data_IF_445235539681
#
_entry.id   IF_445235539681
#
_cell.length_a   1.000
_cell.length_b   1.000
_cell.length_c   1.000
_cell.angle_alpha   90.00
_cell.angle_beta   90.00
_cell.angle_gamma   90.00
#
_symmetry.space_group_name_H-M   'P 1'
#
loop_
_entity.id
_entity.type
_entity.pdbx_description
1 polymer ?
#
# COMPACT_ATOMS: atom_id res chain seq x y z
N UNK A 1 -6.65 -19.60 4.82
CA UNK A 1 -6.28 -18.87 5.79
C UNK A 1 -6.01 -19.31 7.30
N UNK A 2 -7.24 -19.54 7.98
CA UNK A 2 -8.03 -19.73 9.19
C UNK A 2 -7.32 -21.26 9.95
N UNK A 3 -7.50 -22.19 8.94
CA UNK A 3 -6.83 -24.16 8.63
C UNK A 3 -5.32 -24.35 8.92
N UNK A 4 -4.59 -22.72 8.08
CA UNK A 4 -3.28 -22.74 7.88
C UNK A 4 -2.98 -22.17 9.19
N UNK A 5 -3.75 -21.09 10.23
CA UNK A 5 -3.05 -19.96 10.72
C UNK A 5 -2.05 -18.82 10.22
N UNK A 6 -2.50 -19.08 8.86
CA UNK A 6 -2.12 -17.13 8.10
C UNK A 6 -2.87 -16.34 8.73
N UNK A 7 -1.85 -14.93 8.62
CA UNK A 7 -2.43 -14.13 9.21
C UNK A 7 -2.78 -12.84 8.26
N UNK A 8 -2.03 -13.35 6.77
CA UNK A 8 -2.48 -12.08 5.86
C UNK A 8 -2.48 -13.11 4.50
N UNK A 9 -2.54 -12.55 2.95
CA UNK A 9 -1.62 -12.70 1.69
C UNK A 9 -0.71 -12.18 1.00
N UNK A 10 -0.04 -12.31 0.36
CA UNK A 10 1.00 -11.48 -0.38
C UNK A 10 0.21 -11.54 -2.46
N UNK A 11 0.14 -10.58 -2.51
CA UNK A 11 -0.48 -10.73 -4.15
C UNK A 11 0.72 -9.82 -5.06
N UNK A 12 0.52 -10.13 -6.47
CA UNK A 12 1.27 -9.04 -7.00
C UNK A 12 0.32 -7.73 -7.79
N UNK A 13 1.09 -6.77 -8.13
CA UNK A 13 0.21 -5.48 -8.68
C UNK A 13 -0.80 -5.62 -9.95
N UNK A 14 -0.58 -6.76 -10.65
CA UNK A 14 -1.45 -7.09 -12.00
C UNK A 14 -1.87 -8.80 -11.90
N UNK A 15 -2.91 -9.42 -12.55
CA UNK A 15 -3.07 -10.61 -13.00
C UNK A 15 -3.03 -10.37 -14.33
N UNK A 16 -1.91 -11.83 -15.14
CA UNK A 16 -1.64 -11.20 -16.75
C UNK A 16 -2.16 -10.27 -17.28
N UNK A 17 -1.32 -9.01 -16.74
CA UNK A 17 -1.98 -8.28 -17.60
C UNK A 17 -3.12 -7.17 -16.69
N UNK A 18 -3.55 -7.97 -16.66
CA UNK A 18 -5.24 -7.12 -15.49
C UNK A 18 -4.40 -6.44 -14.24
N UNK A 19 -5.25 -5.33 -14.08
CA UNK A 19 -5.05 -4.32 -13.03
C UNK A 19 -6.32 -4.91 -11.95
N UNK A 20 -6.10 -4.56 -10.68
CA UNK A 20 -6.66 -4.77 -9.42
C UNK A 20 -7.88 -5.09 -9.00
N UNK A 21 -8.53 -3.78 -10.32
CA UNK A 21 -10.46 -3.16 -10.24
C UNK A 21 -10.90 -4.27 -11.22
N UNK A 22 -10.39 -5.40 -11.89
CA UNK A 22 -11.26 -5.90 -13.09
C UNK A 22 -11.67 -7.17 -12.17
N UNK A 23 -13.53 -6.86 -12.69
CA UNK A 23 -14.43 -7.84 -12.15
C UNK A 23 -13.97 -8.79 -11.96
N UNK A 24 -13.44 -9.89 -12.21
CA UNK A 24 -13.20 -11.15 -12.05
C UNK A 24 -12.39 -11.20 -11.15
N UNK A 25 -11.89 -10.15 -10.32
CA UNK A 25 -11.35 -10.15 -8.69
C UNK A 25 -12.12 -10.15 -7.81
N UNK A 26 -13.42 -9.46 -7.90
CA UNK A 26 -14.36 -9.47 -7.32
C UNK A 26 -14.34 -10.15 -6.16
N UNK A 27 -14.81 -11.60 -6.51
CA UNK A 27 -15.37 -13.20 -5.64
C UNK A 27 -13.86 -12.81 -4.28
N UNK A 28 -12.26 -13.18 -4.96
CA UNK A 28 -11.08 -12.54 -4.27
C UNK A 28 -11.57 -11.22 -3.29
N UNK A 29 -12.10 -10.38 -3.55
CA UNK A 29 -11.84 -9.25 -2.60
C UNK A 29 -13.10 -9.53 -1.92
N UNK A 30 -13.86 -9.80 -2.41
CA UNK A 30 -15.58 -10.63 -1.22
C UNK A 30 -14.97 -11.07 -0.72
N UNK A 31 -14.06 -12.13 -0.46
CA UNK A 31 -13.58 -13.27 0.23
C UNK A 31 -12.35 -12.51 1.35
N UNK A 32 -11.76 -11.64 0.74
CA UNK A 32 -10.47 -11.27 2.00
C UNK A 32 -11.47 -10.04 3.02
N UNK A 33 -12.17 -9.53 2.54
CA UNK A 33 -13.06 -8.78 3.50
C UNK A 33 -14.16 -9.38 3.89
N UNK A 34 -14.74 -10.82 4.00
CA UNK A 34 -15.73 -11.22 5.12
C UNK A 34 -14.55 -11.81 5.77
N UNK A 35 -13.27 -12.33 5.96
CA UNK A 35 -12.36 -12.98 6.15
C UNK A 35 -11.38 -12.09 7.18
N UNK A 36 -11.78 -10.72 7.06
CA UNK A 36 -11.03 -9.62 7.48
C UNK A 36 -9.30 -10.03 7.55
N UNK A 37 -8.63 -10.42 6.32
CA UNK A 37 -7.35 -11.32 5.74
C UNK A 37 -6.88 -10.01 5.31
N UNK A 38 -5.86 -9.44 6.12
CA UNK A 38 -4.79 -8.40 5.08
C UNK A 38 -4.20 -8.85 4.11
N UNK A 39 -3.94 -7.89 2.81
CA UNK A 39 -3.41 -8.73 1.52
C UNK A 39 -2.69 -7.57 1.32
N UNK A 40 -1.39 -7.71 1.26
CA UNK A 40 0.09 -6.66 0.71
C UNK A 40 0.16 -7.26 -0.78
N UNK A 41 0.29 -6.03 -1.12
CA UNK A 41 0.60 -5.87 -2.64
C UNK A 41 2.25 -5.26 -3.04
N UNK A 42 2.92 -5.89 -3.65
CA UNK A 42 4.13 -6.29 -4.03
C UNK A 42 4.24 -6.33 -5.55
N UNK A 43 4.87 -5.39 -5.94
CA UNK A 43 5.71 -4.95 -7.25
C UNK A 43 6.00 -6.48 -7.69
N UNK A 44 6.26 -6.98 -8.85
CA UNK A 44 7.07 -7.81 -9.61
C UNK A 44 7.48 -7.72 -10.83
N UNK A 45 6.72 -7.69 -11.58
CA UNK A 45 6.69 -6.88 -13.33
C UNK A 45 6.53 -5.64 -12.93
N UNK A 46 7.19 -4.50 -13.48
CA UNK A 46 6.86 -3.33 -13.48
C UNK A 46 6.42 -2.88 -15.36
N UNK A 47 5.38 -1.99 -15.40
CA UNK A 47 4.96 -1.68 -16.96
C UNK A 47 6.60 -0.71 -17.55
N UNK A 48 6.57 -0.78 -18.94
CA UNK A 48 7.53 -0.41 -19.36
C UNK A 48 9.41 -0.81 -19.06
N UNK A 49 9.12 -2.05 -19.01
CA UNK A 49 10.28 -3.37 -18.33
C UNK A 49 11.55 -2.68 -19.76
N UNK A 50 11.18 -2.71 -21.04
CA UNK A 50 12.04 -2.30 -21.78
C UNK A 50 13.16 -0.93 -21.82
N UNK A 51 12.46 -0.62 -21.51
CA UNK A 51 13.26 1.19 -20.76
C UNK A 51 14.05 1.32 -19.65
N UNK A 52 13.70 0.15 -18.40
CA UNK A 52 14.31 0.18 -16.99
C UNK A 52 15.80 -0.55 -16.63
N UNK A 53 16.60 -0.68 -18.26
CA UNK A 53 17.05 -2.54 -18.05
C UNK A 53 18.38 -1.52 -17.35
N UNK A 54 18.91 -0.16 -17.16
CA UNK A 54 19.68 0.57 -16.33
C UNK A 54 20.02 1.44 -15.40
N UNK A 55 21.15 0.75 -14.68
CA UNK A 55 21.18 2.48 -12.94
C UNK A 55 19.90 1.33 -12.22
N UNK A 56 19.81 0.02 -12.38
CA UNK A 56 18.61 -0.63 -11.13
C UNK A 56 17.75 -0.02 -11.56
N UNK A 57 17.02 0.89 -12.52
CA UNK A 57 15.49 1.78 -12.59
C UNK A 57 14.24 0.89 -12.65
N UNK A 58 14.73 -0.58 -12.79
CA UNK A 58 13.57 -1.63 -12.45
C UNK A 58 12.95 -1.01 -11.34
N UNK A 59 13.89 -1.74 -10.19
CA UNK A 59 13.55 -1.45 -8.52
C UNK A 59 13.37 -0.32 -8.45
N UNK A 60 14.14 1.08 -8.10
CA UNK A 60 13.94 2.21 -7.74
C UNK A 60 12.81 2.68 -8.23
N UNK A 61 12.49 2.92 -9.59
CA UNK A 61 11.56 3.57 -10.29
C UNK A 61 10.18 2.76 -10.57
N UNK A 62 10.66 1.21 -11.15
CA UNK A 62 9.79 0.83 -12.07
C UNK A 62 8.54 -0.02 -11.11
N UNK A 63 9.14 -0.73 -10.08
CA UNK A 63 8.25 -1.13 -8.84
C UNK A 63 7.65 -0.44 -8.59
N UNK A 64 7.91 1.52 -8.10
CA UNK A 64 7.25 2.00 -6.91
C UNK A 64 6.39 2.69 -8.32
N UNK A 65 5.83 2.64 -9.55
CA UNK A 65 5.35 3.06 -10.22
C UNK A 65 4.33 1.84 -10.51
N UNK A 66 4.47 0.72 -10.79
CA UNK A 66 3.59 -0.54 -10.51
C UNK A 66 2.70 -0.39 -9.58
N UNK A 67 3.16 -0.56 -8.20
CA UNK A 67 2.63 -0.04 -6.67
C UNK A 67 1.50 0.95 -7.02
N UNK A 68 2.01 1.90 -7.37
CA UNK A 68 1.47 3.32 -7.60
C UNK A 68 0.01 2.81 -8.51
N UNK A 69 0.02 2.58 -10.09
CA UNK A 69 -0.46 2.10 -11.03
C UNK A 69 -1.53 0.76 -10.04
N UNK A 70 -1.26 0.09 -9.16
CA UNK A 70 -2.07 -0.94 -8.64
C UNK A 70 -3.61 -0.41 -7.61
N UNK A 71 -2.40 0.76 -6.97
CA UNK A 71 -3.44 1.67 -5.69
C UNK A 71 -3.93 2.35 -6.53
N UNK A 72 -4.14 3.42 -7.85
CA UNK A 72 -4.75 4.50 -8.58
C UNK A 72 -6.05 3.43 -8.87
N UNK A 73 -5.62 2.13 -9.61
CA UNK A 73 -6.52 1.62 -9.94
C UNK A 73 -8.03 1.23 -9.20
N UNK A 74 -7.13 0.55 -8.42
CA UNK A 74 -8.61 -0.37 -6.79
C UNK A 74 -8.96 1.34 -6.32
N UNK A 75 -8.66 2.18 -6.33
CA UNK A 75 -9.19 3.61 -6.31
C UNK A 75 -10.23 3.87 -7.31
N UNK A 76 -9.36 4.33 -8.39
CA UNK A 76 -10.78 4.85 -10.05
C UNK A 76 -11.38 3.64 -10.09
N UNK A 77 -11.08 2.22 -9.90
CA UNK A 77 -12.21 1.30 -10.09
C UNK A 77 -13.54 1.00 -9.56
N UNK A 78 -13.33 1.68 -8.11
CA UNK A 78 -14.49 2.24 -6.96
C UNK A 78 -14.58 0.53 -6.58
N UNK A 79 -13.14 0.09 -6.20
CA UNK A 79 -12.92 -1.26 -5.31
C UNK A 79 -13.06 -0.67 -3.65
N UNK A 80 -12.79 0.49 -3.43
CA UNK A 80 -12.62 0.74 -2.54
C UNK A 80 -14.10 1.07 -2.04
N UNK A 81 -15.03 1.56 -2.93
CA UNK A 81 -16.52 1.54 -2.97
C UNK A 81 -17.05 0.48 -1.85
N UNK A 82 -17.20 -0.94 -3.05
CA UNK A 82 -17.26 -1.81 -3.57
C UNK A 82 -16.91 -2.81 -2.40
N UNK A 83 -15.99 -2.58 -1.87
CA UNK A 83 -15.09 -3.41 -0.50
C UNK A 83 -14.47 -2.60 0.78
N UNK A 84 -15.36 -1.41 1.52
CA UNK A 84 -15.14 -0.55 2.16
C UNK A 84 -14.14 -1.35 3.25
N UNK A 85 -14.61 -2.43 4.06
CA UNK A 85 -13.53 -2.99 4.96
C UNK A 85 -12.25 -3.71 4.70
N UNK A 86 -12.20 -3.71 3.35
CA UNK A 86 -10.55 -4.71 2.95
C UNK A 86 -9.57 -3.85 3.69
N UNK A 87 -8.48 -4.82 3.61
CA UNK A 87 -7.49 -4.18 4.58
C UNK A 87 -6.24 -4.28 3.65
N UNK A 88 -5.62 -3.75 3.00
CA UNK A 88 -4.84 -3.55 1.92
C UNK A 88 -3.48 -2.53 2.53
N UNK A 89 -2.26 -3.72 2.36
CA UNK A 89 -0.88 -2.51 2.59
C UNK A 89 -0.71 -2.57 0.85
N UNK A 90 -0.33 -1.44 0.82
CA UNK A 90 0.81 -1.07 -0.20
C UNK A 90 1.85 -1.43 0.08
N UNK A 91 3.09 -2.00 -0.24
CA UNK A 91 4.33 -2.01 -0.24
C UNK A 91 5.40 -0.23 -0.92
N UNK A 92 6.72 -0.16 -0.36
CA UNK A 92 7.44 0.36 -0.62
C UNK A 92 6.71 2.16 -0.40
N UNK A 93 5.91 2.37 0.50
CA UNK A 93 5.09 3.72 0.96
C UNK A 93 3.91 3.94 0.20
N UNK A 94 3.89 2.81 -0.87
CA UNK A 94 2.48 3.53 -1.56
C UNK A 94 2.74 3.96 -3.02
N UNK A 95 4.00 3.83 -3.07
CA UNK A 95 4.49 4.22 -4.22
C UNK A 95 5.06 5.54 -4.22
N UNK A 96 4.54 5.89 -5.48
CA UNK A 96 3.87 7.81 -5.69
C UNK A 96 2.13 8.15 -5.08
N UNK A 97 1.37 7.04 -4.83
CA UNK A 97 0.38 7.10 -4.86
C UNK A 97 0.11 8.19 -3.79
N UNK A 98 0.74 8.38 -2.55
CA UNK A 98 0.28 10.06 -1.39
C UNK A 98 0.64 10.96 -1.88
N UNK A 99 1.91 10.94 -2.54
CA UNK A 99 2.55 12.36 -3.54
C UNK A 99 1.42 13.08 -4.20
N UNK A 100 0.96 11.65 -4.93
CA UNK A 100 -0.17 12.49 -6.52
C UNK A 100 -1.78 12.54 -6.08
N UNK A 101 -1.57 12.74 -4.72
CA UNK A 101 -3.30 11.90 -4.24
C UNK A 101 -3.85 13.32 -5.06
N UNK A 102 -3.32 14.73 -4.95
CA UNK A 102 -4.25 15.67 -5.82
C UNK A 102 -4.38 16.03 -7.26
N UNK A 103 -3.60 15.01 -8.07
CA UNK A 103 -3.69 14.77 -9.41
C UNK A 103 -4.39 13.99 -9.70
N UNK A 104 -4.67 13.08 -8.34
CA UNK A 104 -6.24 11.75 -9.05
C UNK A 104 -7.34 12.56 -8.03
N UNK A 105 -7.65 12.94 -7.46
CA UNK A 105 -8.76 13.96 -7.61
C UNK A 105 -8.73 15.09 -8.43
N UNK A 106 -7.83 15.77 -8.96
CA UNK A 106 -8.28 16.23 -10.31
C UNK A 106 -8.67 15.53 -11.49
N UNK A 107 -7.92 14.01 -11.28
CA UNK A 107 -8.79 13.23 -12.06
C UNK A 107 -9.91 12.67 -12.16
N UNK A 108 -10.67 12.85 -11.09
CA UNK A 108 -11.83 12.49 -10.76
C UNK A 108 -12.70 13.51 -11.03
N UNK A 109 -12.50 15.04 -10.83
CA UNK A 109 -13.06 15.87 -11.05
C UNK A 109 -13.84 15.99 -12.42
N UNK A 110 -12.72 15.81 -13.21
CA UNK A 110 -12.68 15.56 -15.16
C UNK A 110 -13.34 14.72 -15.54
N UNK A 111 -13.26 13.06 -14.84
CA UNK A 111 -13.35 12.04 -15.84
C UNK A 111 -14.93 11.71 -14.96
N UNK A 112 -15.87 11.38 -16.10
CA UNK A 112 -16.98 10.71 -15.56
C UNK A 112 -16.91 9.22 -15.38
N UNK A 113 -16.31 8.69 -16.21
CA UNK A 113 -16.00 7.00 -15.47
C UNK A 113 -15.26 7.01 -14.24
N UNK A 114 -14.29 7.73 -13.66
CA UNK A 114 -13.64 7.38 -12.16
C UNK A 114 -15.27 8.33 -11.25
N UNK A 115 -15.96 9.27 -11.42
CA UNK A 115 -16.58 9.83 -10.82
C UNK A 115 -17.91 8.44 -10.46
N UNK A 116 -17.98 8.07 -11.30
CA UNK A 116 -19.51 6.77 -11.80
C UNK A 116 -18.95 5.71 -11.08
N UNK A 117 -17.39 5.07 -10.97
CA UNK A 117 -16.79 3.93 -10.31
C UNK A 117 -16.56 4.48 -8.64
N UNK A 118 -15.89 5.64 -8.18
CA UNK A 118 -15.84 5.70 -6.88
C UNK A 118 -16.58 7.24 -6.44
N UNK A 119 -16.89 7.06 -5.38
CA UNK A 119 -18.16 8.12 -4.86
C UNK A 119 -17.10 9.40 -3.29
N UNK A 120 -16.26 8.40 -3.12
CA UNK A 120 -14.56 8.68 -2.58
C UNK A 120 -14.25 9.74 -3.11
N UNK A 121 -13.83 11.04 -2.32
CA UNK A 121 -12.41 11.88 -3.19
C UNK A 121 -11.24 11.12 -2.75
N UNK A 122 -10.16 11.37 -3.68
CA UNK A 122 -9.34 10.53 -3.76
C UNK A 122 -8.06 10.55 -1.98
N UNK A 123 -8.30 11.81 -1.62
CA UNK A 123 -7.76 11.61 -0.12
C UNK A 123 -8.16 10.83 0.93
N UNK A 124 -9.57 10.60 0.52
CA UNK A 124 -9.87 9.28 1.40
C UNK A 124 -9.41 7.86 0.95
N UNK A 125 -8.79 7.53 -0.22
CA UNK A 125 -8.32 6.33 -0.37
C UNK A 125 -7.22 6.54 0.56
N UNK A 126 -5.91 7.58 0.98
CA UNK A 126 -4.71 7.23 1.72
C UNK A 126 -4.80 6.54 2.95
N UNK A 127 -6.58 7.34 3.64
CA UNK A 127 -6.50 6.34 4.66
C UNK A 127 -7.49 4.98 5.13
N UNK A 128 -7.62 5.08 3.41
CA UNK A 128 -8.06 3.40 2.99
C UNK A 128 -7.42 2.30 3.14
N UNK A 129 -5.73 2.67 2.71
CA UNK A 129 -4.67 2.03 2.41
C UNK A 129 -3.91 1.68 3.66
N UNK A 130 -3.21 0.72 3.81
CA UNK A 130 -1.89 0.83 4.62
C UNK A 130 -0.79 0.99 3.88
N UNK A 131 0.22 1.41 4.83
CA UNK A 131 1.54 1.55 3.63
C UNK A 131 2.82 0.68 4.73
N UNK A 132 3.81 0.53 4.13
CA UNK A 132 5.05 0.20 4.97
C UNK A 132 6.16 1.44 5.10
N UNK A 133 6.97 1.00 5.83
CA UNK A 133 8.23 2.35 5.89
C UNK A 133 9.10 2.05 4.88
N UNK A 134 9.39 1.35 4.05
CA UNK A 134 11.00 1.81 2.91
C UNK A 134 10.32 2.44 2.13
N UNK A 135 10.81 3.63 2.56
CA UNK A 135 11.20 4.92 1.91
C UNK A 135 12.57 5.56 1.98
N UNK A 136 13.12 5.54 2.98
CA UNK A 136 14.92 5.73 3.13
C UNK A 136 14.83 6.91 3.32
N UNK A 137 13.77 7.59 4.24
CA UNK A 137 14.24 9.60 4.06
C UNK A 137 12.76 9.87 5.63
N UNK A 138 13.60 10.24 6.78
CA UNK A 138 12.61 10.40 7.55
C UNK A 138 11.45 11.27 7.58
N UNK A 139 11.76 12.57 6.56
CA UNK A 139 10.62 13.51 5.95
C UNK A 139 9.59 13.45 5.20
N UNK A 140 9.84 11.93 4.30
CA UNK A 140 8.95 11.51 3.44
C UNK A 140 8.26 10.75 4.09
N UNK A 141 8.53 9.76 5.13
CA UNK A 141 7.64 9.31 6.50
C UNK A 141 6.95 9.96 6.94
N UNK A 142 7.55 11.17 7.30
CA UNK A 142 6.52 12.12 8.07
C UNK A 142 5.42 13.03 7.21
N UNK A 143 5.89 13.16 5.75
CA UNK A 143 4.42 13.33 4.98
C UNK A 143 3.84 12.32 4.74
N UNK A 144 4.29 11.08 4.58
CA UNK A 144 3.10 10.15 4.56
C UNK A 144 2.13 9.96 5.78
N UNK A 145 2.74 10.03 7.14
CA UNK A 145 1.96 10.40 8.17
C UNK A 145 1.14 11.23 8.37
N UNK A 146 1.19 12.27 7.90
CA UNK A 146 0.61 13.69 8.06
C UNK A 146 -0.61 13.22 6.74
N UNK A 147 -0.72 12.36 6.19
CA UNK A 147 -1.44 12.25 4.78
C UNK A 147 -2.60 11.48 4.72
N UNK A 148 -1.67 9.64 5.62
CA UNK A 148 -2.16 9.14 5.95
C UNK A 148 -3.09 8.88 7.08
N UNK A 149 -2.60 8.66 8.52
CA UNK A 149 -2.34 8.63 9.60
C UNK A 149 -1.50 7.78 10.16
N UNK A 150 -0.49 7.70 11.33
CA UNK A 150 0.16 6.90 12.38
C UNK A 150 -0.13 5.23 11.74
N UNK A 151 -1.62 5.71 12.28
CA UNK A 151 -2.32 4.19 12.14
C UNK A 151 -2.32 3.16 10.81
N UNK A 152 -2.22 4.22 9.97
CA UNK A 152 -2.08 3.15 8.73
C UNK A 152 -1.03 3.00 8.07
N UNK A 153 0.69 2.82 8.91
CA UNK A 153 1.89 2.76 9.04
C UNK A 153 2.31 1.79 9.38
N UNK A 154 3.34 0.88 8.87
CA UNK A 154 3.52 -0.24 9.28
C UNK A 154 5.14 -0.39 8.95
N UNK A 155 5.98 -0.72 10.10
CA UNK A 155 7.43 -1.17 9.98
C UNK A 155 7.65 -2.31 8.70
N UNK A 156 8.60 -1.80 7.77
CA UNK A 156 9.27 -2.92 6.69
C UNK A 156 10.43 -2.22 6.38
N UNK A 157 11.28 -3.40 5.74
CA UNK A 157 12.37 -3.32 5.95
C UNK A 157 12.69 -4.29 4.02
N UNK A 158 11.56 -4.77 3.30
CA UNK A 158 12.26 -5.49 2.32
C UNK A 158 13.40 -6.84 2.46
N UNK A 159 13.78 -7.34 3.54
CA UNK A 159 14.21 -8.14 3.42
C UNK A 159 13.62 -9.81 3.19
N UNK A 160 14.69 -10.13 2.63
CA UNK A 160 16.09 -10.21 2.30
C UNK A 160 16.66 -9.55 0.97
N UNK A 161 16.16 -8.70 0.21
CA UNK A 161 16.53 -8.22 -0.72
C UNK A 161 17.37 -7.14 -1.05
N UNK A 162 18.55 -6.92 -1.95
CA UNK A 162 18.99 -6.13 -2.04
C UNK A 162 19.26 -4.52 -1.59
N UNK A 163 18.47 -4.07 -1.95
CA UNK A 163 17.74 -2.51 -1.84
C UNK A 163 16.79 -2.02 -0.53
N UNK A 164 16.65 -3.44 0.22
CA UNK A 164 15.98 -3.93 1.68
C UNK A 164 17.13 -2.53 3.24
N UNK A 165 16.18 -1.95 3.75
CA UNK A 165 16.76 -1.52 4.75
C UNK A 165 17.22 -2.71 5.74
N UNK A 166 18.81 -2.57 6.08
CA UNK A 166 19.39 -3.50 7.06
C UNK A 166 18.87 -2.74 8.66
N UNK A 167 18.69 -1.65 8.69
CA UNK A 167 18.29 -1.14 9.94
C UNK A 167 17.02 0.06 9.75
N UNK A 168 15.91 -0.71 9.60
CA UNK A 168 14.66 -0.83 9.49
C UNK A 168 13.86 0.54 10.36
N UNK A 169 14.38 -0.15 12.06
CA UNK A 169 13.41 1.10 12.67
C UNK A 169 13.98 2.52 12.67
N UNK A 170 15.11 2.93 11.85
CA UNK A 170 16.18 4.27 12.27
C UNK A 170 15.40 5.13 11.41
N UNK A 171 14.32 5.15 10.19
CA UNK A 171 13.39 6.22 9.76
C UNK A 171 12.49 6.47 10.75
N UNK A 172 11.62 5.44 11.77
CA UNK A 172 10.78 5.75 12.01
C UNK A 172 11.25 6.49 13.72
N UNK A 173 12.57 6.56 14.03
CA UNK A 173 13.32 6.53 15.64
C UNK A 173 13.60 8.13 14.98
N UNK A 174 14.31 8.27 13.71
CA UNK A 174 14.66 9.43 13.36
C UNK A 174 14.01 10.56 12.75
N UNK A 175 12.07 9.88 12.78
CA UNK A 175 11.34 10.61 12.12
C UNK A 175 10.59 11.80 13.40
N UNK A 176 10.31 13.09 12.89
CA UNK A 176 9.38 14.24 13.99
C UNK A 176 8.15 13.88 14.07
N UNK A 177 8.20 12.53 15.01
CA UNK A 177 6.69 12.23 15.29
C UNK A 177 6.64 11.99 16.45
N UNK A 178 5.17 11.55 17.42
CA UNK A 178 5.35 11.64 18.63
C UNK A 178 5.42 10.14 19.24
N UNK A 179 5.86 9.67 20.30
CA UNK A 179 6.16 8.40 20.81
C UNK A 179 5.13 7.53 21.12
N UNK A 180 4.29 7.76 20.80
CA UNK A 180 2.67 7.19 20.42
C UNK A 180 2.52 6.53 19.14
N UNK A 181 3.00 7.71 18.08
CA UNK A 181 3.29 7.44 16.68
C UNK A 181 4.79 6.30 16.51
N UNK A 182 5.43 6.50 16.82
CA UNK A 182 6.66 5.62 16.88
C UNK A 182 6.45 4.47 17.59
N UNK A 183 5.32 4.18 18.52
CA UNK A 183 5.28 2.66 19.28
C UNK A 183 3.89 2.05 18.50
N UNK A 184 3.03 2.82 17.63
CA UNK A 184 2.03 2.50 16.84
C UNK A 184 3.11 1.75 15.38
N UNK A 185 3.87 2.45 15.19
CA UNK A 185 4.28 2.16 13.73
C UNK A 185 5.77 1.10 14.08
N UNK A 186 6.13 1.18 14.96
CA UNK A 186 7.33 -0.24 15.08
C UNK A 186 6.73 -1.16 15.84
N UNK A 187 5.56 -1.67 16.30
CA UNK A 187 4.78 -2.46 16.47
C UNK A 187 3.14 -2.76 16.16
N UNK A 188 2.28 -1.96 16.82
CA UNK A 188 1.15 -1.75 17.30
C UNK A 188 -0.04 -1.80 16.19
N UNK A 189 0.18 -1.50 14.75
CA UNK A 189 -0.37 -1.78 14.01
C UNK A 189 -0.39 -3.09 12.98
N UNK A 190 0.87 -3.68 12.94
CA UNK A 190 1.30 -4.85 13.15
C UNK A 190 0.67 -5.98 13.28
N UNK A 191 0.85 -5.82 14.65
CA UNK A 191 -0.08 -6.69 15.68
C UNK A 191 -1.54 -6.69 15.45
N UNK A 192 -2.31 -5.32 15.43
CA UNK A 192 -3.92 -5.23 15.27
C UNK A 192 -4.11 -5.72 13.68
N UNK A 193 -3.31 -5.42 13.23
CA UNK A 193 -3.80 -5.50 11.44
C UNK A 193 -3.48 -7.36 10.97
N UNK A 194 -2.73 -7.66 11.37
CA UNK A 194 -2.38 -9.44 11.27
C UNK A 194 -2.68 -10.37 12.42
N UNK A 195 -3.12 -9.49 13.60
CA UNK A 195 -3.89 -10.00 14.38
C UNK A 195 -3.11 -10.90 15.08
N UNK A 196 -1.66 -10.33 15.39
CA UNK A 196 -0.49 -10.94 15.79
C UNK A 196 -0.68 -10.95 17.42
N UNK A 197 -0.16 -12.15 18.05
CA UNK A 197 -0.35 -11.84 19.41
C UNK A 197 1.08 -11.19 20.29
N UNK A 198 1.16 -10.03 20.69
CA UNK A 198 1.95 -9.58 21.71
C UNK A 198 2.89 -10.61 22.04
N UNK A 199 4.28 -11.27 21.96
CA UNK A 199 5.19 -11.69 22.76
C UNK A 199 5.44 -11.34 24.31
N UNK A 200 5.03 -11.65 25.03
CA UNK A 200 5.57 -11.59 26.29
C UNK A 200 6.94 -12.10 26.74
#
# INVERSE_FOLDING_TARGET
MQECGLPGVTIGTHVNGKNLDDPLLHPFWRMAEKLKTPIIIHPFFPLGVERLGSYFLTHIVGLTAETTLAAASLYCGGVIDQFPDLKIVLCHGGGFFPYQVGRLGRGREIRDDIKKATRRMAREALAWFYYDTILFEPKILEFLISEAGADHVLLGSDCPFGIGDPHPTRIVLEAEISAVEKDQILSGNALRLFHIKSGS
#
